data_IF_867417140410
#
_entry.id   IF_867417140410
#
_cell.length_a   1.000
_cell.length_b   1.000
_cell.length_c   1.000
_cell.angle_alpha   90.00
_cell.angle_beta   90.00
_cell.angle_gamma   90.00
#
_symmetry.space_group_name_H-M   'P 1'
#
loop_
_entity.id
_entity.type
_entity.pdbx_description
1 polymer ?
#
# COMPACT_ATOMS: atom_id res chain seq x y z
N UNK A 1 14.87 8.18 -11.33
CA UNK A 1 14.28 7.14 -12.04
C UNK A 1 13.96 6.70 -13.49
N UNK A 2 14.85 5.86 -14.26
CA UNK A 2 14.57 5.94 -15.80
C UNK A 2 12.85 5.73 -16.18
N UNK A 3 12.64 5.54 -17.23
CA UNK A 3 11.62 5.51 -17.93
C UNK A 3 10.14 4.22 -17.00
N UNK A 4 9.18 4.89 -16.73
CA UNK A 4 8.45 3.75 -15.69
C UNK A 4 7.40 3.49 -16.82
N UNK A 5 7.29 2.11 -16.83
CA UNK A 5 6.28 1.68 -17.67
C UNK A 5 5.31 2.03 -16.89
N UNK A 6 3.75 1.49 -17.47
CA UNK A 6 2.64 2.42 -17.03
C UNK A 6 1.82 0.90 -17.07
N UNK A 7 0.89 0.80 -16.17
CA UNK A 7 0.22 -0.83 -15.95
C UNK A 7 -1.66 -0.42 -15.77
N UNK A 8 -2.46 -1.11 -15.90
CA UNK A 8 -3.25 -0.66 -14.99
C UNK A 8 -3.75 0.71 -15.00
N UNK A 9 -4.65 1.04 -16.47
CA UNK A 9 -4.74 2.45 -16.89
C UNK A 9 -3.48 4.00 -16.03
N UNK A 10 -2.64 3.42 -15.94
CA UNK A 10 -1.00 4.31 -15.39
C UNK A 10 -1.83 4.59 -13.24
N UNK A 11 -2.45 3.55 -13.41
CA UNK A 11 -2.32 3.12 -11.94
C UNK A 11 -1.32 2.80 -11.15
N UNK A 12 -0.28 1.67 -12.08
CA UNK A 12 0.82 1.22 -11.49
C UNK A 12 1.54 2.02 -12.53
N UNK A 13 3.03 2.04 -11.86
CA UNK A 13 3.83 2.49 -13.15
C UNK A 13 5.22 1.84 -12.33
N UNK A 14 5.70 1.10 -12.88
CA UNK A 14 6.93 -0.17 -12.70
C UNK A 14 8.21 0.07 -13.65
N UNK A 15 9.01 0.37 -13.04
CA UNK A 15 10.92 0.45 -13.71
C UNK A 15 11.86 -0.49 -12.74
N UNK A 16 12.85 -0.58 -13.03
CA UNK A 16 14.17 -0.76 -12.07
C UNK A 16 15.02 0.86 -11.79
N UNK A 17 15.10 0.37 -10.32
CA UNK A 17 16.15 1.42 -9.97
C UNK A 17 17.45 1.33 -9.67
N UNK A 18 18.09 0.06 -9.65
CA UNK A 18 18.94 -0.55 -10.15
C UNK A 18 19.13 -1.99 -11.31
N UNK A 19 20.46 -2.28 -11.66
CA UNK A 19 19.63 -3.81 -12.54
C UNK A 19 18.87 -4.82 -12.06
N UNK A 20 19.14 -4.93 -10.50
CA UNK A 20 18.65 -6.09 -9.66
C UNK A 20 17.74 -5.49 -8.59
N UNK A 21 16.90 -4.41 -8.81
CA UNK A 21 16.32 -3.66 -7.96
C UNK A 21 14.96 -3.09 -8.34
N UNK A 22 14.01 -3.34 -8.43
CA UNK A 22 12.50 -3.25 -8.87
C UNK A 22 12.02 -2.40 -8.25
N UNK A 23 10.82 -1.33 -8.78
CA UNK A 23 10.69 -0.32 -8.33
C UNK A 23 9.24 -0.50 -8.96
N UNK A 24 7.93 -0.18 -8.04
CA UNK A 24 6.37 -0.23 -8.30
C UNK A 24 6.19 0.71 -7.37
N UNK A 25 5.42 1.77 -8.75
CA UNK A 25 4.63 3.09 -8.01
C UNK A 25 3.64 2.35 -8.14
N UNK A 26 2.55 2.26 -6.68
CA UNK A 26 1.03 2.26 -6.92
C UNK A 26 0.77 4.01 -6.60
N UNK A 27 -0.50 4.66 -7.48
CA UNK A 27 -1.08 5.56 -7.70
C UNK A 27 -2.65 5.73 -7.03
N UNK A 28 -2.87 4.38 -7.34
CA UNK A 28 -4.23 4.48 -6.36
C UNK A 28 -4.47 2.77 -6.26
N UNK A 29 -5.41 2.52 -5.30
CA UNK A 29 -6.16 1.12 -5.08
C UNK A 29 -7.10 1.12 -5.91
N UNK A 30 -7.48 1.45 -7.26
CA UNK A 30 -8.86 1.67 -8.00
C UNK A 30 -8.50 2.01 -8.92
N UNK A 31 -9.51 1.99 -10.31
CA UNK A 31 -9.47 2.45 -11.77
C UNK A 31 -8.58 1.16 -12.84
N UNK A 32 -8.78 0.12 -12.52
CA UNK A 32 -7.35 -0.39 -12.93
C UNK A 32 -7.98 -0.72 -14.28
N UNK A 33 -9.17 -0.83 -14.77
CA UNK A 33 -9.61 -1.27 -16.02
C UNK A 33 -10.41 -0.02 -16.68
N UNK A 34 -10.78 0.20 -17.91
CA UNK A 34 -11.24 1.11 -18.07
C UNK A 34 -12.92 0.97 -18.14
N UNK A 35 -13.73 -0.12 -17.49
CA UNK A 35 -15.20 -0.06 -17.22
C UNK A 35 -15.33 -0.14 -15.93
N UNK A 36 -14.42 0.44 -15.37
CA UNK A 36 -14.45 0.25 -13.71
C UNK A 36 -14.82 -0.78 -12.53
N UNK A 37 -14.92 -1.93 -13.56
CA UNK A 37 -15.31 -2.77 -12.39
C UNK A 37 -14.36 -3.53 -11.79
N UNK A 38 -14.95 -3.92 -10.69
CA UNK A 38 -13.55 -4.27 -9.63
C UNK A 38 -13.00 -6.11 -10.24
N UNK A 39 -13.89 -6.80 -10.94
CA UNK A 39 -13.32 -7.89 -11.29
C UNK A 39 -12.84 -7.64 -12.79
N UNK A 40 -13.07 -7.00 -13.72
CA UNK A 40 -11.96 -6.34 -14.73
C UNK A 40 -10.44 -5.84 -13.99
N UNK A 41 -10.95 -5.06 -13.16
CA UNK A 41 -9.75 -4.49 -12.70
C UNK A 41 -8.60 -5.43 -11.77
N UNK A 42 -9.29 -6.49 -11.26
CA UNK A 42 -8.70 -7.41 -10.46
C UNK A 42 -7.91 -8.23 -11.41
N UNK A 43 -8.50 -9.01 -12.30
CA UNK A 43 -7.98 -9.09 -13.76
C UNK A 43 -6.85 -8.77 -14.53
N UNK A 44 -6.85 -7.62 -14.68
CA UNK A 44 -6.17 -5.93 -15.46
C UNK A 44 -5.07 -6.57 -13.98
N UNK A 45 -4.94 -6.02 -13.08
CA UNK A 45 -4.00 -5.90 -11.88
C UNK A 45 -3.21 -7.57 -11.91
N UNK A 46 -3.77 -8.99 -11.85
CA UNK A 46 -3.29 -9.89 -11.96
C UNK A 46 -2.04 -10.11 -12.92
N UNK A 47 -2.59 -9.95 -14.18
CA UNK A 47 -2.05 -9.42 -15.49
C UNK A 47 -0.53 -8.80 -15.53
N UNK A 48 -0.89 -7.43 -14.65
CA UNK A 48 -0.21 -6.82 -14.91
C UNK A 48 1.20 -7.32 -14.12
N UNK A 49 0.35 -7.68 -12.51
CA UNK A 49 1.60 -8.06 -11.64
C UNK A 49 2.47 -9.49 -12.13
N UNK A 50 2.00 -10.31 -12.98
CA UNK A 50 2.66 -11.56 -13.71
C UNK A 50 4.00 -10.75 -14.89
N UNK A 51 3.24 -9.77 -15.13
CA UNK A 51 4.47 -9.08 -16.20
C UNK A 51 5.35 -8.73 -15.83
N UNK A 52 5.29 -8.03 -14.75
CA UNK A 52 6.20 -6.76 -13.41
C UNK A 52 7.27 -8.36 -12.99
N UNK A 53 6.06 -8.99 -12.06
CA UNK A 53 7.06 -9.86 -11.53
C UNK A 53 7.74 -11.29 -12.49
N UNK A 54 7.91 -11.20 -13.96
CA UNK A 54 8.27 -12.57 -14.90
C UNK A 54 9.31 -12.49 -14.47
N UNK A 55 10.63 -11.75 -14.35
CA UNK A 55 12.04 -11.43 -13.74
C UNK A 55 12.23 -11.23 -12.50
N UNK A 56 11.04 -11.41 -11.70
CA UNK A 56 11.69 -10.77 -9.70
C UNK A 56 12.74 -12.00 -9.27
N UNK A 57 12.77 -13.12 -9.83
CA UNK A 57 14.04 -13.84 -9.35
C UNK A 57 15.51 -13.36 -9.35
N UNK A 58 15.90 -12.47 -10.40
CA UNK A 58 16.85 -12.01 -10.33
C UNK A 58 17.31 -10.56 -9.63
N UNK A 59 16.15 -10.44 -8.90
CA UNK A 59 16.22 -9.26 -8.08
C UNK A 59 16.91 -9.25 -6.76
N UNK A 60 17.49 -8.20 -6.33
CA UNK A 60 18.08 -8.60 -4.82
C UNK A 60 17.01 -7.91 -3.93
N UNK A 61 16.58 -7.06 -4.51
CA UNK A 61 15.38 -5.67 -3.57
C UNK A 61 14.44 -5.50 -4.62
N UNK A 62 13.32 -5.16 -3.96
CA UNK A 62 11.93 -4.49 -4.47
C UNK A 62 11.78 -3.30 -3.60
N UNK A 63 11.25 -1.83 -4.08
CA UNK A 63 10.76 -0.84 -3.62
C UNK A 63 9.40 -0.48 -4.13
N UNK A 64 7.82 -0.72 -3.31
CA UNK A 64 6.85 -0.35 -3.17
C UNK A 64 6.31 1.38 -2.54
N UNK A 65 5.98 1.99 -3.96
CA UNK A 65 5.90 3.36 -3.64
C UNK A 65 4.21 3.57 -3.75
N UNK A 66 3.62 4.35 -2.07
CA UNK A 66 2.60 4.71 -2.01
C UNK A 66 2.72 6.14 -1.59
N UNK A 67 3.17 6.97 -1.56
CA UNK A 67 3.69 8.29 -0.61
C UNK A 67 2.80 9.23 -1.11
N UNK A 68 1.73 8.98 -2.55
CA UNK A 68 1.07 9.91 -3.45
C UNK A 68 -0.45 9.71 -3.60
N UNK A 69 -0.97 7.71 -2.41
CA UNK A 69 -2.23 7.25 -2.86
C UNK A 69 -2.71 7.00 -2.31
N UNK A 70 -4.03 7.94 -2.94
CA UNK A 70 -5.18 8.11 -1.93
C UNK A 70 -6.16 7.22 -1.38
N UNK A 71 -5.51 6.04 -1.70
CA UNK A 71 -6.35 4.48 -1.31
C UNK A 71 -7.25 4.41 -2.21
N UNK A 72 -8.54 3.35 -2.01
CA UNK A 72 -9.24 2.57 -2.84
C UNK A 72 -9.95 1.46 -2.44
N UNK A 73 -9.94 0.57 -3.36
CA UNK A 73 -10.29 -0.95 -2.88
C UNK A 73 -9.08 -2.11 -2.12
N UNK A 74 -9.11 -2.44 -0.82
CA UNK A 74 -7.82 -2.94 0.32
C UNK A 74 -8.15 -4.30 -0.93
N UNK A 75 -8.64 -5.31 -1.59
CA UNK A 75 -8.66 -6.05 -1.87
C UNK A 75 -7.78 -6.03 -2.89
N UNK A 76 -7.17 -4.88 -3.92
CA UNK A 76 -5.84 -4.95 -4.82
C UNK A 76 -4.64 -4.75 -4.03
N UNK A 77 -4.58 -4.09 -3.15
CA UNK A 77 -3.50 -4.25 -2.01
C UNK A 77 -2.94 -5.53 -1.46
N UNK A 78 -4.50 -6.44 -0.85
CA UNK A 78 -4.20 -8.03 -0.64
C UNK A 78 -3.70 -8.44 -1.68
N UNK A 79 -4.00 -8.53 -2.62
CA UNK A 79 -3.73 -9.06 -4.26
C UNK A 79 -2.07 -8.74 -4.41
N UNK A 80 -1.51 -7.75 -4.15
CA UNK A 80 -0.33 -6.76 -4.53
C UNK A 80 0.76 -7.96 -3.19
N UNK A 81 0.36 -7.53 -2.06
CA UNK A 81 0.85 -8.38 -1.25
C UNK A 81 1.15 -9.90 -0.77
N UNK A 82 0.42 -10.12 -1.55
CA UNK A 82 -0.09 -12.05 -1.92
C UNK A 82 1.05 -12.02 -2.88
N UNK A 83 1.78 -11.21 -3.61
CA UNK A 83 3.09 -11.38 -4.86
C UNK A 83 4.49 -11.30 -4.01
N UNK A 84 4.10 -10.41 -2.71
CA UNK A 84 5.48 -10.55 -2.07
C UNK A 84 5.45 -11.31 -1.16
N UNK A 85 5.03 -12.45 -0.82
CA UNK A 85 4.88 -13.32 0.69
C UNK A 85 5.23 -14.96 -0.03
N UNK A 86 5.82 -15.22 0.41
CA UNK A 86 5.89 -17.28 0.49
C UNK A 86 4.71 -17.87 0.85
N UNK A 87 4.25 -17.20 1.79
CA UNK A 87 3.06 -17.92 3.37
C UNK A 87 2.13 -17.13 3.68
N UNK A 88 0.83 -17.75 3.78
CA UNK A 88 -0.35 -17.19 3.95
C UNK A 88 -0.23 -16.52 5.73
N UNK A 89 -0.87 -14.97 5.75
CA UNK A 89 -0.81 -14.91 6.86
C UNK A 89 -1.92 -13.28 7.44
N UNK A 90 -2.56 -13.33 8.31
CA UNK A 90 -3.45 -12.67 8.93
C UNK A 90 -2.19 -10.71 8.67
N UNK A 91 -3.30 -10.26 7.71
CA UNK A 91 -2.87 -8.70 7.59
C UNK A 91 -3.58 -7.67 8.84
N UNK A 92 -4.69 -7.58 8.89
CA UNK A 92 -5.05 -6.88 9.94
C UNK A 92 -6.68 -8.01 10.17
N UNK A 93 -7.35 -7.29 11.71
CA UNK A 93 -8.38 -7.58 11.74
C UNK A 93 -9.25 -5.89 11.62
N UNK A 94 -10.69 -6.69 11.29
CA UNK A 94 -11.77 -5.31 10.79
C UNK A 94 -12.66 -6.06 11.86
N UNK A 95 -13.35 -4.43 12.39
CA UNK A 95 -14.39 -4.93 13.09
C UNK A 95 -15.15 -3.32 12.83
N UNK A 96 -16.55 -2.97 13.12
CA UNK A 96 -17.59 -1.69 13.05
C UNK A 96 -17.95 -1.40 14.58
N UNK A 97 -18.46 -0.55 14.41
CA UNK A 97 -19.11 0.03 15.78
C UNK A 97 -21.00 -0.30 15.37
N UNK A 98 -21.13 -1.50 16.59
CA UNK A 98 -22.67 -2.20 16.82
C UNK A 98 -23.43 -1.26 17.21
N UNK A 99 -22.97 -0.19 18.08
CA UNK A 99 -24.53 0.39 19.00
C UNK A 99 -23.87 2.08 18.79
N UNK A 100 -24.99 2.92 18.12
CA UNK A 100 -24.52 4.35 17.81
C UNK A 100 -24.51 5.39 19.37
N UNK A 101 -25.30 4.33 20.31
CA UNK A 101 -25.06 4.84 22.15
C UNK A 101 -24.11 4.20 23.05
N UNK A 102 -23.55 3.06 22.52
CA UNK A 102 -22.80 2.13 23.32
C UNK A 102 -21.27 2.51 22.47
N UNK A 103 -20.26 3.07 22.46
CA UNK A 103 -19.09 3.00 21.80
C UNK A 103 -17.93 2.08 22.38
N UNK A 104 -18.18 1.68 23.65
CA UNK A 104 -17.71 0.43 23.36
C UNK A 104 -17.87 -0.80 22.53
N UNK A 105 -19.04 -1.04 22.20
CA UNK A 105 -19.69 -2.41 21.13
C UNK A 105 -19.26 -2.30 19.73
N UNK A 106 -18.87 -3.59 19.51
CA UNK A 106 -18.30 -3.56 18.19
C UNK A 106 -18.46 -5.36 17.46
N UNK A 107 -19.00 -4.89 16.21
CA UNK A 107 -19.34 -6.35 15.63
C UNK A 107 -17.85 -7.40 16.12
N UNK A 108 -18.30 -8.92 16.03
CA UNK A 108 -17.19 -9.59 15.44
C UNK A 108 -15.95 -9.25 14.67
N UNK A 109 -14.86 -9.19 15.12
CA UNK A 109 -13.90 -9.05 14.14
C UNK A 109 -13.53 -9.96 13.18
N UNK A 110 -13.11 -9.32 12.33
CA UNK A 110 -13.24 -10.11 10.72
C UNK A 110 -11.62 -10.07 10.24
N UNK A 111 -10.84 -11.53 10.12
CA UNK A 111 -10.07 -11.40 9.37
C UNK A 111 -9.26 -10.89 8.22
N UNK A 112 -8.67 -10.04 7.79
CA UNK A 112 -8.35 -9.94 6.17
C UNK A 112 -6.82 -10.57 6.35
N UNK A 113 -6.49 -11.82 5.00
CA UNK A 113 -5.95 -12.28 4.60
C UNK A 113 -4.55 -11.98 3.56
N UNK A 114 -3.44 -12.07 3.67
CA UNK A 114 -2.59 -11.74 2.42
C UNK A 114 -2.54 -13.50 2.08
N UNK A 115 -2.83 -13.47 1.28
CA UNK A 115 -2.48 -15.22 0.69
C UNK A 115 -1.62 -15.34 -0.28
N UNK A 116 -0.81 -15.81 0.04
CA UNK A 116 0.14 -16.18 -0.86
C UNK A 116 -0.61 -16.84 -1.99
N UNK A 117 0.82 -16.58 -3.26
CA UNK A 117 0.40 -17.20 -4.60
C UNK A 117 1.55 -18.08 -5.32
N UNK A 118 1.09 -18.92 -6.20
CA UNK A 118 2.28 -19.51 -6.69
C UNK A 118 2.08 -19.14 -8.34
N UNK A 119 1.77 -17.88 -8.65
CA UNK A 119 2.17 -16.87 -9.88
C UNK A 119 3.54 -16.05 -9.28
N UNK A 120 4.25 -15.38 -10.21
CA UNK A 120 5.38 -14.82 -10.42
C UNK A 120 5.36 -13.35 -9.18
N UNK A 121 6.38 -13.56 -8.36
CA UNK A 121 6.18 -12.63 -7.42
C UNK A 121 7.70 -12.89 -6.70
N UNK A 122 7.85 -11.64 -5.62
CA UNK A 122 9.12 -11.50 -4.80
C UNK A 122 9.27 -11.66 -3.29
N UNK A 123 9.92 -12.38 -2.96
CA UNK A 123 9.61 -13.13 -1.95
C UNK A 123 11.15 -12.44 -1.13
N UNK A 124 11.82 -11.77 -1.50
CA UNK A 124 13.15 -11.30 -0.88
C UNK A 124 12.83 -10.03 -0.11
N UNK A 125 14.05 -8.98 -0.02
CA UNK A 125 13.81 -7.61 1.01
C UNK A 125 13.00 -6.50 0.21
N UNK A 126 12.16 -6.34 0.86
CA UNK A 126 11.01 -5.27 0.31
C UNK A 126 11.45 -3.73 1.24
N UNK A 127 11.51 -3.07 0.24
CA UNK A 127 11.02 -1.56 1.31
C UNK A 127 10.52 -1.10 0.61
N UNK A 128 9.68 -0.21 1.45
CA UNK A 128 8.12 0.16 1.70
C UNK A 128 7.86 1.81 1.89
N UNK A 129 7.77 2.71 0.26
CA UNK A 129 7.65 4.23 0.53
C UNK A 129 6.71 4.46 0.97
N UNK A 130 6.19 5.73 2.18
CA UNK A 130 5.19 5.57 2.68
C UNK A 130 5.49 7.75 3.43
N UNK A 131 4.26 8.08 3.09
CA UNK A 131 3.94 9.34 3.38
C UNK A 131 2.79 9.86 4.11
N UNK A 132 2.69 11.38 4.33
CA UNK A 132 1.53 11.94 4.76
C UNK A 132 0.24 11.69 3.59
N UNK A 133 0.53 11.37 2.71
CA UNK A 133 -0.54 11.40 1.39
C UNK A 133 -0.66 9.88 1.08
N UNK A 134 -0.09 9.03 2.03
CA UNK A 134 -0.75 7.48 1.91
C UNK A 134 -2.04 7.16 2.72
N UNK A 135 -3.43 6.84 2.28
CA UNK A 135 -4.34 7.55 3.09
C UNK A 135 -5.22 6.06 2.70
N UNK A 136 -6.21 5.51 3.90
CA UNK A 136 -6.97 4.69 3.01
C UNK A 136 -6.60 3.39 2.53
N UNK A 137 -6.93 3.10 1.72
CA UNK A 137 -6.60 1.17 1.03
C UNK A 137 -4.83 1.24 0.86
N UNK A 138 -4.41 2.78 0.93
CA UNK A 138 -3.07 2.71 0.53
C UNK A 138 -2.60 2.66 2.11
N UNK A 139 -3.04 2.74 3.55
CA UNK A 139 -2.63 2.32 4.91
C UNK A 139 -3.04 0.90 5.19
N UNK A 140 -4.23 0.62 4.29
CA UNK A 140 -4.35 -0.84 5.22
C UNK A 140 -3.69 -2.00 4.54
N UNK A 141 -2.91 -1.69 2.98
CA UNK A 141 -1.68 -1.94 2.29
C UNK A 141 -0.70 -2.05 2.98
N UNK A 142 0.00 -0.24 3.41
CA UNK A 142 0.70 -0.55 4.19
C UNK A 142 1.12 -1.72 5.67
N UNK A 143 -0.19 -1.64 5.95
CA UNK A 143 -0.50 -1.86 7.17
C UNK A 143 -0.40 -3.89 6.71
N UNK A 144 -0.70 -4.45 5.90
CA UNK A 144 -0.64 -6.05 5.63
C UNK A 144 0.72 -6.19 5.54
N UNK A 145 1.54 -5.45 5.17
CA UNK A 145 3.17 -5.97 5.27
C UNK A 145 3.53 -5.72 6.46
N UNK A 146 3.01 -5.41 7.45
CA UNK A 146 3.49 -5.04 8.98
C UNK A 146 4.28 -6.32 9.41
N UNK A 147 3.31 -7.33 9.15
CA UNK A 147 3.95 -9.18 9.34
C UNK A 147 3.91 -10.19 8.60
N UNK A 148 4.38 -9.40 7.10
CA UNK A 148 5.14 -10.16 6.17
C UNK A 148 6.74 -10.23 6.56
N UNK A 149 7.06 -11.40 6.51
CA UNK A 149 8.63 -11.80 6.11
C UNK A 149 9.07 -12.16 5.29
N UNK A 150 9.94 -11.79 4.64
CA UNK A 150 11.52 -11.40 6.06
C UNK A 150 10.52 -9.58 5.54
N UNK A 151 10.93 -9.47 7.28
CA UNK A 151 10.15 -7.95 7.19
C UNK A 151 10.10 -6.83 5.79
N UNK A 152 9.35 -6.41 6.06
CA UNK A 152 9.26 -4.95 5.20
C UNK A 152 9.93 -3.61 5.57
N UNK A 153 11.03 -2.80 5.69
CA UNK A 153 11.23 -1.89 5.92
C UNK A 153 10.35 -0.51 5.23
N UNK A 154 9.84 0.36 6.17
CA UNK A 154 9.09 1.53 5.51
C UNK A 154 9.73 2.71 5.88
N UNK A 155 10.04 3.38 4.68
CA UNK A 155 10.96 4.90 4.64
C UNK A 155 9.96 5.62 4.27
N UNK A 156 10.02 6.98 4.98
CA UNK A 156 9.58 8.04 4.38
C UNK A 156 8.74 8.80 6.00
N UNK A 157 7.75 8.80 5.68
CA UNK A 157 6.81 9.80 6.50
C UNK A 157 5.61 9.37 7.55
N UNK A 158 4.76 9.30 8.49
CA UNK A 158 3.96 9.03 8.76
C UNK A 158 3.08 8.71 7.79
N UNK A 159 2.03 7.89 7.70
CA UNK A 159 0.72 7.95 6.96
C UNK A 159 0.05 9.05 7.54
N UNK A 160 -1.41 8.97 6.55
CA UNK A 160 -2.19 10.19 7.28
C UNK A 160 -3.10 9.82 8.80
N UNK A 161 -3.41 8.54 9.17
CA UNK A 161 -4.09 8.07 9.76
C UNK A 161 -5.68 7.84 9.36
N UNK A 162 -5.91 7.69 8.18
CA UNK A 162 -7.43 7.82 7.46
C UNK A 162 -8.00 6.18 7.32
N UNK A 163 -8.18 5.29 7.80
CA UNK A 163 -8.17 3.87 7.55
C UNK A 163 -9.71 3.46 7.32
N UNK A 164 -10.85 4.23 7.95
CA UNK A 164 -11.87 3.44 7.62
C UNK A 164 -13.00 3.75 6.71
N UNK A 165 -13.63 2.88 6.26
CA UNK A 165 -14.69 3.05 5.01
C UNK A 165 -15.75 3.79 5.92
N UNK A 166 -16.38 4.89 4.85
CA UNK A 166 -17.52 6.21 5.79
C UNK A 166 -18.74 5.58 5.28
N UNK A 167 -19.36 5.37 6.25
CA UNK A 167 -20.68 5.32 6.71
C UNK A 167 -21.39 6.71 5.97
N UNK A 168 -21.85 6.93 4.60
CA UNK A 168 -22.83 7.75 4.52
C UNK A 168 -24.08 8.40 5.15
N UNK A 169 -24.41 9.51 5.34
CA UNK A 169 -25.88 10.12 6.17
C UNK A 169 -26.09 10.96 4.96
N UNK A 170 -26.94 11.16 4.53
CA UNK A 170 -28.19 12.44 4.07
C UNK A 170 -28.84 12.84 5.16
N UNK A 171 -28.41 14.19 5.05
CA UNK A 171 -29.69 15.08 5.83
C UNK A 171 -30.89 16.03 5.10
N UNK A 172 -31.56 16.31 6.08
CA UNK A 172 -32.58 16.49 5.35
C UNK A 172 -32.70 18.01 4.33
N UNK A 173 -32.07 18.82 4.08
CA UNK A 173 -31.69 19.67 3.52
C UNK A 173 -30.76 19.04 2.38
N UNK A 174 -30.91 18.07 1.89
CA UNK A 174 -30.02 17.29 1.21
C UNK A 174 -28.40 16.87 1.02
N UNK A 175 -27.73 17.09 2.04
CA UNK A 175 -26.58 17.13 1.94
C UNK A 175 -26.00 16.20 2.80
N UNK A 176 -24.59 15.40 2.35
CA UNK A 176 -24.33 14.13 2.73
C UNK A 176 -23.27 14.37 3.31
N UNK A 177 -22.90 13.53 4.57
CA UNK A 177 -21.91 13.70 5.09
C UNK A 177 -21.07 11.95 5.23
N UNK A 178 -19.91 11.12 5.41
CA UNK A 178 -19.43 9.98 5.67
C UNK A 178 -18.46 10.18 7.50
N UNK A 179 -19.18 9.75 8.13
CA UNK A 179 -18.65 8.84 9.14
C UNK A 179 -17.60 7.74 9.44
N UNK A 180 -16.14 8.02 9.60
CA UNK A 180 -15.59 6.96 10.19
C UNK A 180 -16.27 5.52 11.13
N UNK A 181 -16.39 4.82 10.72
CA UNK A 181 -17.19 3.48 12.13
C UNK A 181 -16.34 2.34 11.97
N UNK A 182 -15.33 2.12 11.33
CA UNK A 182 -14.51 0.58 11.17
C UNK A 182 -13.03 1.02 12.56
N UNK A 183 -12.70 0.14 12.79
CA UNK A 183 -11.53 -0.32 13.23
C UNK A 183 -10.62 -1.26 12.84
N UNK A 184 -9.55 -0.94 12.60
CA UNK A 184 -8.38 -2.11 11.39
C UNK A 184 -7.19 -2.11 12.90
N UNK A 185 -7.18 -3.21 13.32
CA UNK A 185 -6.04 -3.61 14.32
C UNK A 185 -5.13 -4.50 13.22
N UNK A 186 -3.77 -4.39 13.58
CA UNK A 186 -2.63 -5.43 13.72
C UNK A 186 -2.14 -5.57 14.93
N UNK A 187 -1.74 -6.92 15.17
CA UNK A 187 -0.59 -7.14 16.52
C UNK A 187 -1.36 -6.29 17.63
N UNK A 188 -2.80 -5.94 17.72
CA UNK A 188 -3.47 -5.78 18.90
C UNK A 188 -3.24 -4.09 18.79
N UNK A 189 -2.88 -3.58 17.83
CA UNK A 189 -2.45 -1.84 17.81
C UNK A 189 -3.29 -1.24 16.33
N UNK A 190 -4.22 -0.68 17.01
CA UNK A 190 -4.77 0.27 15.58
C UNK A 190 -4.03 1.79 14.93
N UNK A 191 -3.60 2.12 13.80
CA UNK A 191 -3.23 3.05 13.34
C UNK A 191 -3.79 4.33 13.30
N UNK A 192 -5.46 3.98 13.13
CA UNK A 192 -6.27 4.85 13.03
C UNK A 192 -6.07 6.30 13.61
N UNK A 193 -5.97 7.10 13.26
CA UNK A 193 -5.84 8.92 13.95
C UNK A 193 -3.91 8.95 14.02
N UNK A 194 -3.20 8.41 14.47
CA UNK A 194 -1.58 8.35 14.28
C UNK A 194 -1.24 8.35 13.10
N UNK A 195 -1.46 6.99 12.00
CA UNK A 195 -0.96 6.95 10.96
C UNK A 195 0.19 5.71 11.50
N UNK A 196 0.64 5.27 10.44
CA UNK A 196 1.50 4.15 10.52
C UNK A 196 2.93 4.81 10.28
N UNK A 197 4.12 4.69 11.43
CA UNK A 197 5.21 5.33 11.51
C UNK A 197 6.34 4.62 10.68
N UNK A 198 7.49 5.33 9.70
CA UNK A 198 8.40 4.66 8.89
C UNK A 198 9.07 4.09 9.82
N UNK A 199 10.08 3.28 10.05
CA UNK A 199 11.06 2.50 10.29
C UNK A 199 12.65 3.44 9.99
N UNK A 200 12.24 4.17 9.02
CA UNK A 200 13.12 5.41 8.68
C UNK A 200 13.05 6.40 8.31
N UNK A 201 12.77 7.28 9.07
CA UNK A 201 12.31 8.55 8.52
C UNK A 201 13.01 9.53 7.70
N UNK A 202 12.61 9.93 6.55
CA UNK A 202 12.96 10.43 5.51
C UNK A 202 12.13 11.70 4.62
N UNK A 203 12.15 12.56 4.66
CA UNK A 203 11.50 13.59 4.30
C UNK A 203 10.87 13.59 2.83
N UNK A 204 9.20 13.91 2.56
CA UNK A 204 8.95 13.24 1.74
C UNK A 204 8.59 14.63 0.54
N UNK A 205 9.45 14.51 -0.35
CA UNK A 205 9.67 15.32 -1.53
C UNK A 205 9.51 16.82 -0.88
N UNK A 206 10.91 17.16 -0.03
CA UNK A 206 11.35 18.60 0.41
C UNK A 206 11.52 19.48 -1.15
N UNK A 207 11.04 20.38 -0.84
CA UNK A 207 11.72 21.61 -1.90
C UNK A 207 13.20 21.26 -2.22
N UNK A 208 14.33 21.03 -1.66
CA UNK A 208 15.35 21.15 -1.53
C UNK A 208 15.53 19.51 -3.14
N UNK A 209 14.85 18.56 -2.52
CA UNK A 209 15.29 17.50 -3.72
C UNK A 209 14.44 17.97 -4.90
N UNK A 210 13.07 18.31 -4.82
CA UNK A 210 12.58 18.60 -6.10
C UNK A 210 13.04 19.31 -6.72
N UNK A 211 13.66 20.83 -6.08
CA UNK A 211 14.89 21.47 -7.16
C UNK A 211 15.83 20.87 -7.73
N UNK A 212 16.44 20.00 -6.82
CA UNK A 212 17.50 19.25 -7.49
C UNK A 212 17.67 18.20 -8.25
N UNK A 213 16.10 17.62 -8.59
CA UNK A 213 15.28 16.64 -9.30
C UNK A 213 15.79 15.09 -8.70
N UNK A 214 16.13 15.21 -7.28
CA UNK A 214 16.50 14.08 -6.24
C UNK A 214 15.28 13.57 -5.71
N UNK A 215 15.74 12.42 -5.20
CA UNK A 215 14.16 11.69 -3.99
C UNK A 215 15.07 10.78 -3.42
N UNK A 216 15.15 11.92 -1.80
CA UNK A 216 15.78 11.04 -0.46
C UNK A 216 15.23 9.81 -0.12
N UNK A 217 13.87 9.55 -0.52
CA UNK A 217 13.63 8.12 -0.06
C UNK A 217 13.71 7.01 -0.55
N UNK A 218 13.87 7.62 -2.14
CA UNK A 218 13.99 6.64 -3.19
C UNK A 218 16.12 5.87 -2.84
N UNK A 219 16.87 7.37 -2.70
CA UNK A 219 18.07 7.35 -2.85
C UNK A 219 18.33 5.92 -1.27
N UNK A 220 17.61 6.34 -0.38
CA UNK A 220 17.49 6.48 1.17
C UNK A 220 17.04 4.23 0.93
N UNK A 221 15.96 4.29 -0.15
CA UNK A 221 15.68 2.99 0.20
C UNK A 221 16.26 1.96 -0.82
N UNK A 222 17.43 2.57 -1.83
CA UNK A 222 18.59 1.97 -2.46
C UNK A 222 19.45 1.54 -1.92
N UNK A 223 20.04 2.34 -0.52
CA UNK A 223 20.70 2.02 0.06
C UNK A 223 20.61 0.85 0.99
N UNK A 224 19.45 0.96 1.50
CA UNK A 224 19.10 0.01 2.70
C UNK A 224 19.39 -1.90 2.02
N UNK A 225 19.15 -1.49 0.23
CA UNK A 225 18.93 -2.58 -0.30
C UNK A 225 20.10 -3.32 -0.88
N UNK A 226 21.37 -2.25 -1.04
CA UNK A 226 22.78 -2.89 -0.98
C UNK A 226 23.18 -1.73 -2.50
N UNK A 227 21.97 -1.12 -3.16
CA UNK A 227 22.51 -0.35 -4.28
C UNK A 227 23.10 0.49 -4.27
N UNK A 228 23.87 0.90 -5.01
CA UNK A 228 24.35 2.56 -5.29
C UNK A 228 23.22 3.46 -6.46
N UNK A 229 22.84 4.22 -6.19
CA UNK A 229 22.39 5.47 -6.70
C UNK A 229 23.17 5.65 -7.81
N UNK A 230 22.51 5.62 -9.00
CA UNK A 230 23.23 5.74 -10.37
C UNK A 230 22.78 8.10 -10.38
#
# INVERSE_FOLDING_TARGET
TGDLHKFCEGQLEFGMLAPDVGYLRIRSFGRYHADGSFESGLAALEAALDTIFARAGQWKGFVTDVRINGGGADPYGLAIAGRLTGKDYIAYLKDARLDPNDASKWTPAQASWVRATNRPGFKGPVVHLIGLRSVSAAETFTQALINREPKVIRVGENTQGVFSDVLGRRLPNGWTFGLPNERFVTNGKSYDGPGIPPDVEVPVFPAADLESGRDGAVERALALLGGKAR
#
